data_IF_506433819795
#
_entry.id   IF_506433819795
#
_cell.length_a   1.000
_cell.length_b   1.000
_cell.length_c   1.000
_cell.angle_alpha   90.00
_cell.angle_beta   90.00
_cell.angle_gamma   90.00
#
_symmetry.space_group_name_H-M   'P 1'
#
loop_
_entity.id
_entity.type
_entity.pdbx_description
1 polymer ?
#
# COMPACT_ATOMS: atom_id res chain seq x y z
N UNK A 1 7.44 4.15 -25.30
CA UNK A 1 6.03 4.91 -25.01
C UNK A 1 5.52 4.69 -23.95
N UNK A 2 6.14 6.28 -23.66
CA UNK A 2 6.10 6.53 -22.23
C UNK A 2 5.13 7.61 -22.07
N UNK A 3 3.86 7.24 -21.66
CA UNK A 3 2.59 8.23 -21.33
C UNK A 3 2.69 9.48 -20.40
N UNK A 4 3.90 10.23 -20.64
CA UNK A 4 3.56 11.69 -19.84
C UNK A 4 2.04 11.56 -18.81
N UNK A 5 2.68 11.53 -17.88
CA UNK A 5 1.44 12.22 -16.44
C UNK A 5 1.41 13.23 -16.31
N UNK A 6 1.03 13.60 -17.83
CA UNK A 6 0.48 15.71 -17.66
C UNK A 6 -0.67 15.53 -16.57
N UNK A 7 0.39 16.45 -15.46
CA UNK A 7 -0.52 17.02 -14.13
C UNK A 7 -1.94 17.96 -14.18
N UNK A 8 -2.89 17.56 -15.09
CA UNK A 8 -4.26 17.92 -14.70
C UNK A 8 -4.84 18.09 -13.57
N UNK A 9 -5.02 19.17 -13.03
CA UNK A 9 -6.10 19.35 -11.55
C UNK A 9 -7.21 19.41 -12.34
N UNK A 10 -8.26 18.22 -11.17
CA UNK A 10 -9.75 18.68 -11.72
C UNK A 10 -10.11 17.29 -11.43
N UNK A 11 -10.60 16.68 -10.21
CA UNK A 11 -11.94 15.88 -9.92
C UNK A 11 -12.38 14.64 -11.15
N UNK A 12 -12.24 13.57 -10.26
CA UNK A 12 -13.91 13.21 -10.10
C UNK A 12 -13.96 11.76 -8.80
N UNK A 13 -14.06 11.77 -7.76
CA UNK A 13 -14.85 10.85 -6.96
C UNK A 13 -15.82 10.26 -7.36
N UNK A 14 -15.19 8.89 -8.14
CA UNK A 14 -15.99 8.53 -8.61
C UNK A 14 -15.73 6.96 -7.88
N UNK A 15 -16.88 7.20 -6.50
CA UNK A 15 -16.21 6.27 -5.14
C UNK A 15 -17.40 5.03 -5.39
N UNK A 16 -16.93 3.72 -6.24
CA UNK A 16 -18.35 2.73 -6.32
C UNK A 16 -18.45 2.41 -4.52
N UNK A 17 -19.77 2.17 -4.63
CA UNK A 17 -20.15 2.27 -3.07
C UNK A 17 -19.56 0.64 -2.18
N UNK A 18 -19.21 0.51 -1.25
CA UNK A 18 -18.87 -0.57 -0.79
C UNK A 18 -20.26 -1.53 -0.77
N UNK A 19 -20.48 -2.37 -1.18
CA UNK A 19 -21.18 -3.44 -1.69
C UNK A 19 -21.54 -3.60 -0.12
N UNK A 20 -23.11 -3.86 0.69
CA UNK A 20 -23.66 -3.68 1.65
C UNK A 20 -23.16 -5.35 2.07
N UNK A 21 -22.58 -5.94 3.15
CA UNK A 21 -22.89 -7.36 3.88
C UNK A 21 -23.73 -8.45 3.48
N UNK A 22 -22.99 -9.47 2.94
CA UNK A 22 -23.49 -10.93 2.95
C UNK A 22 -23.33 -11.62 4.34
N UNK A 23 -24.36 -12.24 4.95
CA UNK A 23 -24.23 -13.64 5.78
C UNK A 23 -23.68 -14.48 5.63
N UNK A 24 -22.56 -15.13 6.19
CA UNK A 24 -22.47 -16.44 6.24
C UNK A 24 -22.36 -17.08 4.69
N UNK A 25 -21.04 -17.19 4.49
CA UNK A 25 -20.86 -17.96 3.36
C UNK A 25 -20.60 -19.21 3.30
N UNK A 26 -21.26 -20.48 3.64
CA UNK A 26 -20.98 -21.52 3.51
C UNK A 26 -19.71 -21.87 2.55
N UNK A 27 -18.51 -21.81 2.85
CA UNK A 27 -17.92 -21.88 1.28
C UNK A 27 -16.38 -21.76 1.75
N UNK A 28 -16.22 -20.61 2.80
CA UNK A 28 -15.09 -19.91 3.06
C UNK A 28 -14.99 -19.38 4.89
N UNK A 29 -14.75 -20.62 5.41
CA UNK A 29 -14.58 -20.96 6.76
C UNK A 29 -12.89 -20.01 7.21
N UNK A 30 -11.81 -20.16 6.17
CA UNK A 30 -10.68 -19.87 6.59
C UNK A 30 -11.00 -18.36 6.84
N UNK A 31 -11.40 -18.04 5.87
CA UNK A 31 -11.75 -16.27 5.36
C UNK A 31 -12.46 -15.65 6.72
N UNK A 32 -13.74 -16.19 6.81
CA UNK A 32 -14.77 -15.94 8.40
C UNK A 32 -14.07 -16.00 9.31
N UNK A 33 -13.10 -16.72 9.54
CA UNK A 33 -12.15 -16.54 11.15
C UNK A 33 -11.32 -15.39 10.67
N UNK A 34 -10.30 -15.40 9.66
CA UNK A 34 -9.49 -14.21 9.64
C UNK A 34 -10.17 -12.72 10.02
N UNK A 35 -11.93 -12.73 9.20
CA UNK A 35 -12.56 -11.40 9.60
C UNK A 35 -12.99 -11.27 10.98
N UNK A 36 -13.19 -12.43 11.67
CA UNK A 36 -13.86 -12.14 12.94
C UNK A 36 -12.26 -11.95 14.15
N UNK A 37 -11.51 -12.24 13.60
CA UNK A 37 -9.99 -12.14 14.22
C UNK A 37 -9.56 -10.77 14.06
N UNK A 38 -9.56 -10.06 12.87
CA UNK A 38 -9.44 -8.79 12.82
C UNK A 38 -10.33 -7.95 13.72
N UNK A 39 -11.83 -8.21 13.81
CA UNK A 39 -12.48 -7.57 14.61
C UNK A 39 -12.00 -7.54 15.92
N UNK A 40 -11.55 -8.88 16.48
CA UNK A 40 -11.58 -9.25 17.60
C UNK A 40 -9.93 -8.06 18.37
N UNK A 41 -9.03 -8.38 17.47
CA UNK A 41 -7.96 -7.46 17.22
C UNK A 41 -8.03 -6.12 17.50
N UNK A 42 -9.31 -4.95 16.41
CA UNK A 42 -9.03 -4.25 16.71
C UNK A 42 -10.00 -3.78 17.84
N UNK A 43 -11.00 -4.62 18.40
CA UNK A 43 -11.07 -4.16 19.62
C UNK A 43 -10.84 -4.37 20.78
N UNK A 44 -9.88 -5.68 21.10
CA UNK A 44 -9.24 -5.77 22.54
C UNK A 44 -7.54 -5.88 22.20
N UNK A 45 -7.31 -6.03 21.11
CA UNK A 45 -5.67 -6.31 21.35
C UNK A 45 -5.64 -7.61 20.39
N UNK A 46 -3.81 -7.87 20.07
CA UNK A 46 -3.64 -8.89 19.79
C UNK A 46 -3.18 -10.24 20.79
N UNK A 47 -3.52 -9.85 21.85
CA UNK A 47 -3.12 -10.32 23.36
C UNK A 47 -3.79 -11.10 23.73
N UNK A 48 -5.56 -10.61 23.30
CA UNK A 48 -6.82 -11.20 23.74
C UNK A 48 -7.44 -11.90 23.02
N UNK A 49 -6.34 -12.39 22.00
CA UNK A 49 -7.13 -13.22 20.77
C UNK A 49 -7.45 -14.70 20.66
N UNK A 50 -7.79 -15.65 20.82
CA UNK A 50 -8.57 -16.99 21.26
C UNK A 50 -9.12 -17.77 19.86
N UNK A 51 -8.58 -18.88 19.72
CA UNK A 51 -8.76 -19.80 18.56
C UNK A 51 -10.51 -20.08 19.20
N UNK A 52 -10.63 -20.13 20.24
CA UNK A 52 -11.95 -21.11 20.98
C UNK A 52 -12.84 -20.38 20.79
N UNK A 53 -12.39 -18.68 21.18
CA UNK A 53 -13.41 -17.95 21.14
C UNK A 53 -13.72 -17.74 19.86
N UNK A 54 -12.93 -17.54 18.60
CA UNK A 54 -13.04 -17.07 17.93
C UNK A 54 -14.04 -18.00 16.46
N UNK A 55 -13.86 -19.50 16.91
CA UNK A 55 -14.55 -20.55 16.71
C UNK A 55 -16.12 -20.70 17.09
N UNK A 56 -16.52 -20.48 18.19
CA UNK A 56 -17.67 -19.94 19.30
C UNK A 56 -18.07 -18.97 18.20
N UNK A 57 -17.48 -17.56 18.08
CA UNK A 57 -18.26 -16.48 17.19
C UNK A 57 -18.62 -16.97 15.73
N UNK A 58 -18.07 -17.90 15.06
CA UNK A 58 -18.24 -17.97 13.79
C UNK A 58 -19.20 -19.33 14.11
N UNK A 59 -19.61 -20.07 15.09
CA UNK A 59 -20.38 -21.01 15.15
C UNK A 59 -19.76 -22.62 14.54
N UNK A 60 -18.73 -22.65 14.61
CA UNK A 60 -17.95 -23.82 14.18
C UNK A 60 -17.30 -24.59 15.09
N UNK A 61 -17.07 -26.18 14.93
CA UNK A 61 -16.70 -26.71 15.95
C UNK A 61 -15.04 -26.07 16.36
N UNK A 62 -14.76 -26.37 17.65
CA UNK A 62 -13.21 -26.01 18.26
C UNK A 62 -12.33 -26.23 17.44
N UNK A 63 -12.27 -26.98 16.75
CA UNK A 63 -10.98 -28.10 16.05
C UNK A 63 -10.70 -27.15 14.63
N UNK A 64 -12.01 -26.93 14.36
CA UNK A 64 -11.73 -26.23 12.86
C UNK A 64 -10.84 -25.25 12.65
N UNK A 65 -10.74 -23.94 13.55
CA UNK A 65 -9.61 -23.28 13.28
C UNK A 65 -8.01 -23.78 13.51
N UNK A 66 -7.70 -24.42 14.64
CA UNK A 66 -6.76 -26.06 14.60
C UNK A 66 -6.62 -25.82 12.96
N UNK A 67 -7.59 -26.68 12.71
CA UNK A 67 -7.00 -27.82 11.14
C UNK A 67 -6.36 -26.52 9.83
N UNK A 68 -6.85 -25.01 10.44
CA UNK A 68 -6.83 -24.33 9.21
C UNK A 68 -5.57 -23.48 9.54
N UNK A 69 -4.95 -23.25 10.77
CA UNK A 69 -3.65 -21.88 11.27
C UNK A 69 -3.14 -22.68 12.13
N UNK A 70 -3.53 -23.93 12.20
CA UNK A 70 -2.28 -24.74 13.59
C UNK A 70 -2.25 -24.18 14.62
N UNK A 71 -2.47 -23.18 14.95
CA UNK A 71 -2.02 -22.25 16.30
C UNK A 71 -2.50 -20.54 16.18
N UNK A 72 -2.39 -19.98 17.48
CA UNK A 72 -2.75 -18.84 17.22
C UNK A 72 -1.94 -18.08 16.62
N UNK A 73 -0.56 -18.56 16.65
CA UNK A 73 0.89 -17.99 16.02
C UNK A 73 0.45 -17.56 14.22
N UNK A 74 -0.19 -19.11 13.78
CA UNK A 74 -0.52 -19.28 12.68
C UNK A 74 -1.69 -18.53 11.63
N UNK A 75 -2.14 -18.49 12.80
CA UNK A 75 -3.39 -17.13 12.59
C UNK A 75 -3.12 -16.09 11.77
N UNK A 76 -2.31 -15.46 12.99
CA UNK A 76 -1.57 -14.35 13.06
C UNK A 76 -1.04 -14.37 12.06
N UNK A 77 -0.13 -15.30 11.45
CA UNK A 77 0.98 -15.39 10.34
C UNK A 77 0.03 -15.03 9.06
N UNK A 78 -1.27 -15.77 9.02
CA UNK A 78 -2.39 -15.48 8.06
C UNK A 78 -2.71 -14.15 7.96
N UNK A 79 -3.27 -13.74 9.00
CA UNK A 79 -3.53 -12.65 8.73
C UNK A 79 -2.61 -11.26 8.65
N UNK A 80 -1.25 -11.47 8.85
CA UNK A 80 0.09 -10.64 8.77
C UNK A 80 0.28 -10.55 7.00
N UNK A 81 -0.11 -12.19 6.58
CA UNK A 81 0.57 -11.95 5.02
C UNK A 81 -0.98 -11.90 3.93
N UNK A 82 -2.00 -11.77 4.57
CA UNK A 82 -3.20 -11.70 3.57
C UNK A 82 -3.61 -10.07 3.52
N UNK A 83 -2.85 -9.29 4.55
CA UNK A 83 -2.83 -7.91 4.40
C UNK A 83 -4.06 -7.20 5.31
N UNK A 84 -4.04 -5.84 5.05
CA UNK A 84 -5.19 -4.67 4.64
C UNK A 84 -6.02 -4.59 3.44
N UNK A 85 -7.48 -5.14 3.18
CA UNK A 85 -7.70 -5.22 2.06
C UNK A 85 -7.66 -2.94 1.48
N UNK A 86 -7.96 -2.76 0.81
CA UNK A 86 -7.60 -1.39 0.27
C UNK A 86 -8.93 -1.23 -0.34
N UNK A 87 -10.01 -0.10 -0.49
CA UNK A 87 -11.11 -0.33 -0.95
C UNK A 87 -10.86 0.16 -2.41
N UNK A 88 -10.80 -0.62 -3.93
CA UNK A 88 -10.89 -0.09 -4.87
C UNK A 88 -11.19 0.99 -5.35
N UNK A 89 -9.79 1.75 -6.10
CA UNK A 89 -9.83 3.40 -6.26
C UNK A 89 -8.47 3.95 -6.47
N UNK A 90 -8.35 4.74 -6.79
CA UNK A 90 -7.00 5.73 -6.97
C UNK A 90 -6.74 6.68 -6.12
N UNK A 91 -5.43 7.02 -6.18
CA UNK A 91 -4.80 8.18 -5.01
C UNK A 91 -3.39 8.19 -5.65
N UNK A 92 -3.72 9.98 -5.15
CA UNK A 92 -2.61 10.39 -5.37
C UNK A 92 -1.95 11.50 -4.08
N UNK A 93 -0.83 11.31 -3.81
CA UNK A 93 -0.52 12.10 -2.51
C UNK A 93 1.48 12.30 -2.56
N UNK A 94 1.51 13.14 -1.78
CA UNK A 94 2.58 13.63 -1.99
C UNK A 94 2.89 14.44 -0.44
N UNK A 95 4.50 14.23 -0.34
CA UNK A 95 4.72 14.68 0.99
C UNK A 95 6.00 15.61 0.33
N UNK A 96 6.60 16.27 1.61
CA UNK A 96 7.47 17.34 1.14
C UNK A 96 9.04 16.38 1.76
N UNK A 97 9.82 15.86 1.03
CA UNK A 97 10.80 15.38 1.39
C UNK A 97 12.26 16.56 1.32
N UNK A 98 13.25 16.08 2.53
CA UNK A 98 14.57 16.72 1.80
C UNK A 98 14.63 17.20 0.31
N UNK A 99 15.08 16.50 -0.09
CA UNK A 99 15.10 17.37 -1.71
C UNK A 99 14.21 17.22 -2.62
N UNK A 100 12.80 18.03 -2.23
CA UNK A 100 12.06 18.20 -2.93
C UNK A 100 10.52 17.65 -2.54
N UNK A 101 9.46 17.58 -3.66
CA UNK A 101 7.73 17.14 -3.41
C UNK A 101 8.42 15.44 -4.00
N UNK A 102 7.88 14.36 -3.00
CA UNK A 102 7.52 13.11 -3.42
C UNK A 102 6.17 12.80 -3.45
N UNK A 103 5.88 12.21 -4.59
CA UNK A 103 4.59 11.67 -4.49
C UNK A 103 4.57 10.26 -5.03
N UNK A 104 3.63 9.79 -4.43
CA UNK A 104 2.49 8.48 -4.35
C UNK A 104 1.42 7.93 -5.37
N UNK A 105 1.54 7.99 -6.35
CA UNK A 105 0.41 7.26 -7.10
C UNK A 105 0.08 6.02 -7.26
N UNK A 106 -0.90 5.66 -6.22
CA UNK A 106 -1.15 4.20 -5.86
C UNK A 106 -3.02 4.04 -6.63
N UNK A 107 -2.79 2.72 -7.31
CA UNK A 107 -4.74 2.24 -7.68
C UNK A 107 -4.45 0.94 -7.19
N UNK A 108 -5.95 0.70 -6.28
CA UNK A 108 -5.82 -0.41 -5.80
C UNK A 108 -7.05 -0.96 -6.38
N UNK A 109 -7.63 -2.33 -6.74
CA UNK A 109 -8.68 -3.01 -7.02
C UNK A 109 -9.63 -3.78 -6.15
N UNK A 110 -9.25 -3.56 -4.64
CA UNK A 110 -9.63 -4.06 -3.58
C UNK A 110 -9.20 -5.15 -2.90
N UNK A 111 -7.88 -5.66 -3.51
CA UNK A 111 -7.21 -6.44 -2.69
C UNK A 111 -6.62 -6.21 -1.90
N UNK A 112 -5.51 -7.04 -1.20
CA UNK A 112 -4.60 -6.88 -0.28
C UNK A 112 -3.16 -6.67 -0.80
N UNK A 113 -3.23 -6.28 -2.34
CA UNK A 113 -1.69 -6.11 -2.92
C UNK A 113 -2.65 -4.69 -3.60
N UNK A 114 -1.31 -3.76 -3.66
CA UNK A 114 -1.50 -2.73 -4.59
C UNK A 114 -1.35 -3.17 -5.79
N UNK A 115 -2.60 -3.07 -6.97
CA UNK A 115 -2.49 -3.05 -8.07
C UNK A 115 -1.30 -2.48 -9.09
N UNK A 116 -1.01 -1.49 -8.86
CA UNK A 116 0.04 -0.41 -9.54
C UNK A 116 0.51 0.57 -8.06
N UNK A 117 1.72 0.91 -8.04
CA UNK A 117 2.49 1.93 -8.11
C UNK A 117 3.25 2.55 -9.00
N UNK A 118 2.77 3.84 -8.98
CA UNK A 118 4.46 4.75 -8.82
C UNK A 118 4.73 5.77 -8.44
N UNK A 119 5.98 6.13 -8.60
CA UNK A 119 6.50 6.59 -7.38
C UNK A 119 7.10 8.52 -8.03
N UNK A 120 6.54 9.05 -8.41
CA UNK A 120 6.79 10.66 -8.43
C UNK A 120 8.31 10.83 -7.41
N UNK A 121 9.77 10.33 -7.94
CA UNK A 121 10.86 10.84 -7.00
C UNK A 121 11.41 12.28 -7.16
N UNK A 122 11.32 12.89 -6.33
CA UNK A 122 12.18 14.08 -6.60
C UNK A 122 13.26 14.57 -7.34
N UNK A 123 14.49 13.44 -7.04
CA UNK A 123 15.81 13.13 -7.32
C UNK A 123 15.69 13.28 -9.47
N UNK A 124 14.87 12.65 -9.53
CA UNK A 124 14.69 11.94 -11.48
C UNK A 124 13.94 13.75 -11.76
N UNK A 125 12.93 15.04 -11.57
CA UNK A 125 13.24 15.59 -11.61
C UNK A 125 13.90 16.85 -11.53
N UNK A 126 14.76 17.12 -11.03
CA UNK A 126 15.63 17.93 -10.31
C UNK A 126 17.29 17.31 -11.50
N UNK A 127 17.21 15.91 -12.42
CA UNK A 127 18.15 15.79 -12.72
C UNK A 127 17.89 16.08 -14.02
N UNK A 128 16.70 16.29 -14.42
CA UNK A 128 16.21 16.62 -15.69
C UNK A 128 16.91 17.95 -16.09
N UNK A 129 16.74 18.76 -15.36
CA UNK A 129 17.16 20.24 -15.12
C UNK A 129 18.85 20.31 -14.86
N UNK A 130 19.63 19.23 -15.13
CA UNK A 130 20.81 19.63 -14.83
C UNK A 130 21.32 19.93 -16.55
N UNK A 131 20.95 19.24 -17.50
CA UNK A 131 21.19 19.63 -19.28
C UNK A 131 21.02 20.99 -19.39
N UNK A 132 20.15 22.03 -18.99
CA UNK A 132 19.58 23.02 -19.03
C UNK A 132 20.76 24.23 -17.88
N UNK A 133 20.92 23.88 -16.87
CA UNK A 133 21.32 24.44 -15.58
C UNK A 133 23.08 24.32 -16.23
N UNK A 134 23.42 23.52 -17.12
CA UNK A 134 24.67 23.19 -17.15
C UNK A 134 25.52 23.69 -18.54
N UNK A 135 24.20 24.18 -19.05
CA UNK A 135 24.40 24.83 -20.22
C UNK A 135 25.24 26.75 -20.49
N UNK A 136 26.81 26.38 -20.82
CA UNK A 136 27.38 28.04 -21.00
C UNK A 136 28.18 27.78 -20.09
N UNK A 137 28.26 26.65 -18.77
CA UNK A 137 28.98 26.26 -17.78
C UNK A 137 30.65 25.75 -18.00
N UNK A 138 31.18 25.72 -17.25
CA UNK A 138 32.72 24.94 -17.48
C UNK A 138 32.26 23.65 -16.67
N UNK A 139 33.15 22.99 -17.43
CA UNK A 139 33.02 21.89 -17.28
C UNK A 139 33.52 21.66 -15.55
N UNK A 140 33.89 22.13 -14.89
CA UNK A 140 34.34 21.94 -13.31
C UNK A 140 32.90 22.43 -12.79
N UNK A 141 32.14 23.11 -13.19
CA UNK A 141 30.80 23.71 -12.58
C UNK A 141 30.18 22.54 -12.41
N UNK A 142 30.19 21.53 -13.27
CA UNK A 142 29.26 20.63 -12.91
C UNK A 142 29.29 19.58 -12.00
N UNK A 143 30.67 19.46 -11.23
CA UNK A 143 30.54 18.88 -9.84
C UNK A 143 29.47 19.66 -8.90
N UNK A 144 29.61 21.36 -9.15
CA UNK A 144 29.28 21.88 -8.10
C UNK A 144 27.55 22.19 -8.07
N UNK A 145 27.04 21.72 -9.60
CA UNK A 145 25.64 21.78 -10.05
C UNK A 145 25.30 20.47 -9.65
N UNK A 146 26.03 19.33 -9.81
CA UNK A 146 25.18 18.30 -9.21
C UNK A 146 25.27 18.09 -8.12
N UNK A 147 26.49 18.60 -7.30
CA UNK A 147 26.36 18.63 -5.78
C UNK A 147 24.83 19.07 -5.07
N UNK A 148 24.92 20.24 -5.49
CA UNK A 148 23.97 20.87 -5.30
C UNK A 148 22.26 20.60 -5.40
N UNK A 149 22.26 19.86 -6.58
CA UNK A 149 20.87 18.73 -7.00
C UNK A 149 20.68 17.48 -6.00
N UNK A 150 21.89 17.16 -5.39
CA UNK A 150 21.56 16.01 -4.20
C UNK A 150 20.78 14.99 -4.80
N UNK A 151 21.39 14.14 -6.46
CA UNK A 151 20.42 13.42 -6.58
C UNK A 151 20.79 11.71 -5.92
N UNK A 152 20.13 11.32 -6.06
CA UNK A 152 20.14 9.70 -5.13
C UNK A 152 19.65 8.72 -6.57
N UNK A 153 20.76 8.12 -6.99
CA UNK A 153 20.38 7.45 -8.08
C UNK A 153 19.43 5.97 -8.14
N UNK A 154 19.55 5.27 -6.88
CA UNK A 154 18.16 4.76 -6.58
C UNK A 154 16.50 4.76 -6.81
N UNK A 155 16.49 6.17 -6.62
CA UNK A 155 15.34 6.80 -7.00
C UNK A 155 14.99 7.34 -8.48
N UNK A 156 15.93 7.51 -8.89
CA UNK A 156 16.48 7.94 -10.67
C UNK A 156 15.91 6.55 -11.27
N UNK A 157 16.11 5.39 -10.87
CA UNK A 157 16.27 4.55 -11.67
C UNK A 157 15.36 3.26 -11.75
N UNK A 158 13.95 3.74 -11.44
CA UNK A 158 12.74 2.69 -10.73
C UNK A 158 11.70 3.02 -11.91
#
# INVERSE_FOLDING_TARGET
MTRSICYAGGMSKRATAPNRAHPYHHGNLRRALLDAALESIAAAGPAALSLRELARRVGVSHAAPAHHFGDKAGLLTALATEGYRVPAGEVYQMIESPRGQLGFYIISDGSGRPYRVHVRAPSFMNLQALAKIAEGRLFADLIAIVASLDPVMGEVDR
#
